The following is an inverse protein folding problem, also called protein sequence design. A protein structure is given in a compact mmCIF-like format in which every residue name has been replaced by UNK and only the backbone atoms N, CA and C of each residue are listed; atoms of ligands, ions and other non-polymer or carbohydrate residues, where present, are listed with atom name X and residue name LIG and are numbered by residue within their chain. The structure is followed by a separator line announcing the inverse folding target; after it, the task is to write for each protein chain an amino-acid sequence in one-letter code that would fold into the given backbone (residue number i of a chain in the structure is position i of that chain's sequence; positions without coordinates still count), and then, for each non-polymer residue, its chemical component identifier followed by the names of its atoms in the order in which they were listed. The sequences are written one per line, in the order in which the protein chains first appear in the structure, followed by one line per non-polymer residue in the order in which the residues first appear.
data_IF_047785387256
#
_entry.id   IF_047785387256
#
_cell.length_a   1.000
_cell.length_b   1.000
_cell.length_c   1.000
_cell.angle_alpha   90.00
_cell.angle_beta   90.00
_cell.angle_gamma   90.00
#
_symmetry.space_group_name_H-M   'P 1'
#
loop_
_entity.id
_entity.type
_entity.pdbx_description
1 polymer ?
#
# COMPACT_ATOMS: atom_id res chain seq x y z
N UNK A 1 4.24 0.42 -14.42
CA UNK A 1 5.31 1.51 -13.01
C UNK A 1 6.13 1.07 -12.65
N UNK A 2 7.54 1.20 -12.28
CA UNK A 2 8.48 0.91 -11.41
C UNK A 2 8.46 0.16 -10.28
N UNK A 3 8.54 -0.79 -9.62
CA UNK A 3 8.64 -1.41 -8.45
C UNK A 3 9.35 -0.69 -7.47
N UNK A 4 10.47 0.73 -7.75
CA UNK A 4 11.17 1.44 -6.81
C UNK A 4 10.02 2.55 -6.66
N UNK A 5 9.51 2.97 -7.63
CA UNK A 5 8.60 3.93 -7.83
C UNK A 5 7.23 3.90 -7.35
N UNK A 6 6.68 2.49 -7.26
CA UNK A 6 5.63 1.87 -6.62
C UNK A 6 5.48 1.94 -5.20
N UNK A 7 6.75 1.28 -4.56
CA UNK A 7 6.93 1.11 -3.57
C UNK A 7 7.43 2.13 -2.83
N UNK A 8 7.62 3.50 -3.47
CA UNK A 8 7.92 4.83 -2.71
C UNK A 8 6.81 5.20 -2.36
N UNK A 9 6.07 5.35 -3.93
CA UNK A 9 4.48 6.24 -3.83
C UNK A 9 3.44 5.23 -2.25
N UNK A 10 3.57 3.91 -2.25
CA UNK A 10 3.11 3.49 -1.51
C UNK A 10 3.31 3.70 0.37
N UNK A 11 5.19 3.90 0.15
CA UNK A 11 5.38 3.86 1.65
C UNK A 11 5.18 5.47 2.42
N UNK A 12 4.96 6.45 1.10
CA UNK A 12 4.65 7.50 1.37
C UNK A 12 2.49 8.10 1.61
N UNK A 13 2.00 7.01 1.33
CA UNK A 13 0.56 6.83 1.80
C UNK A 13 0.53 6.34 2.79
N UNK A 14 1.54 5.53 3.08
CA UNK A 14 1.72 4.54 4.49
C UNK A 14 2.19 5.77 5.65
N UNK A 15 3.36 6.42 5.58
CA UNK A 15 3.77 7.38 6.85
C UNK A 15 2.60 8.90 6.91
N UNK A 16 1.72 8.76 5.69
CA UNK A 16 1.01 10.31 5.78
C UNK A 16 -0.23 9.67 7.01
N UNK A 17 -0.26 8.45 6.95
CA UNK A 17 -1.67 7.48 7.71
C UNK A 17 -1.08 6.84 9.93
N UNK A 18 0.88 6.36 9.52
CA UNK A 18 1.45 6.26 10.13
C UNK A 18 0.89 6.40 11.76
N UNK A 19 0.74 8.28 11.76
CA UNK A 19 0.19 8.77 13.25
C UNK A 19 -0.82 8.66 13.70
N UNK A 20 -1.86 8.35 13.06
CA UNK A 20 -3.45 7.76 13.19
C UNK A 20 -3.40 6.09 14.38
N UNK A 21 -4.52 6.10 15.10
CA UNK A 21 -4.34 4.43 15.20
C UNK A 21 -4.57 3.78 14.12
N UNK A 22 -4.24 2.57 14.70
CA UNK A 22 -3.56 1.59 13.64
C UNK A 22 -4.86 1.14 12.82
N UNK A 23 -6.06 1.03 13.20
CA UNK A 23 -7.36 0.52 12.33
C UNK A 23 -7.79 1.79 11.21
N UNK A 24 -7.15 3.04 12.18
CA UNK A 24 -7.84 3.74 11.01
C UNK A 24 -6.93 4.29 9.95
N UNK A 25 -5.51 3.80 10.48
CA UNK A 25 -4.42 4.09 9.34
C UNK A 25 -4.36 2.88 8.51
N UNK A 26 -4.48 1.96 8.89
CA UNK A 26 -4.90 0.59 7.93
C UNK A 26 -6.66 0.86 7.08
N UNK A 27 -7.39 1.64 7.30
CA UNK A 27 -8.63 1.60 6.56
C UNK A 27 -8.25 2.82 5.59
N UNK A 28 -7.16 3.84 6.02
CA UNK A 28 -6.72 5.19 5.52
C UNK A 28 -6.37 4.87 3.89
N UNK A 29 -5.32 3.38 4.47
CA UNK A 29 -4.39 3.16 3.58
C UNK A 29 -5.17 2.39 2.72
N UNK A 30 -5.86 1.75 2.92
CA UNK A 30 -6.85 0.41 1.75
C UNK A 30 -7.50 1.41 1.10
N UNK A 31 -8.46 2.46 1.64
CA UNK A 31 -9.29 3.61 1.06
C UNK A 31 -8.73 4.31 0.18
N UNK A 32 -7.29 5.03 0.37
CA UNK A 32 -6.54 5.84 -0.72
C UNK A 32 -6.04 4.71 -2.07
N UNK A 33 -5.70 3.40 -1.47
CA UNK A 33 -5.73 2.76 -3.17
C UNK A 33 -6.54 2.57 -3.84
N UNK A 34 -7.51 2.67 -2.78
CA UNK A 34 -9.02 1.73 -3.81
C UNK A 34 -9.74 3.69 -4.65
N UNK A 35 -9.41 4.43 -4.43
CA UNK A 35 -9.92 5.57 -4.72
C UNK A 35 -9.14 6.23 -5.86
N UNK A 36 -7.31 6.09 -6.22
CA UNK A 36 -6.29 6.73 -6.28
C UNK A 36 -5.58 6.04 -7.37
N UNK A 37 -4.96 4.66 -6.93
CA UNK A 37 -4.51 3.97 -7.81
C UNK A 37 -5.31 3.44 -8.66
N UNK A 38 -5.33 3.36 -10.00
CA UNK A 38 -5.72 2.37 -11.14
C UNK A 38 -5.53 0.64 -10.81
N UNK A 39 -6.83 -0.55 -11.36
CA UNK A 39 -6.61 -1.64 -11.30
C UNK A 39 -5.15 -2.63 -11.51
N UNK A 40 -4.36 -2.03 -12.53
CA UNK A 40 -3.23 -2.30 -13.19
C UNK A 40 -2.31 -2.41 -11.66
N UNK A 41 -2.02 -1.30 -11.22
CA UNK A 41 -1.28 -0.60 -10.16
C UNK A 41 -1.50 -1.45 -8.83
N UNK A 42 -2.96 -1.61 -8.53
CA UNK A 42 -3.31 -2.63 -7.59
C UNK A 42 -2.86 -4.07 -7.76
N UNK A 43 -3.05 -4.16 -8.72
CA UNK A 43 -2.44 -5.87 -9.09
C UNK A 43 -1.00 -5.74 -8.99
N UNK A 44 -0.57 -4.70 -9.24
CA UNK A 44 1.39 -5.04 -9.56
C UNK A 44 1.50 -5.32 -7.99
N UNK A 45 1.34 -4.10 -7.53
CA UNK A 45 1.49 -4.40 -5.79
C UNK A 45 1.03 -5.67 -5.18
N UNK A 46 -0.26 -5.82 -5.30
CA UNK A 46 -0.84 -7.07 -5.01
C UNK A 46 0.67 -8.12 -5.32
N UNK A 47 0.44 -8.52 -6.03
CA UNK A 47 1.57 -9.48 -6.49
C UNK A 47 3.46 -9.05 -5.63
N UNK A 48 3.35 -7.91 -5.80
CA UNK A 48 4.95 -7.75 -5.33
C UNK A 48 5.11 -8.11 -3.86
N UNK A 49 3.79 -7.73 -3.45
CA UNK A 49 3.60 -7.96 -1.68
C UNK A 49 3.50 -9.72 -1.26
N UNK A 50 3.11 -10.58 -2.60
CA UNK A 50 2.85 -11.56 -1.92
C UNK A 50 4.46 -12.69 -3.03
N UNK A 51 5.07 -11.62 -3.19
CA UNK A 51 6.48 -12.18 -3.13
C UNK A 51 7.27 -11.67 -2.63
N UNK A 52 7.21 -11.41 -1.18
CA UNK A 52 7.57 -10.65 -0.01
C UNK A 52 7.85 -8.83 0.23
N UNK A 53 7.21 -8.47 -0.27
CA UNK A 53 7.25 -6.97 -0.19
C UNK A 53 8.18 -6.11 0.46
N UNK A 54 9.48 -6.34 -0.62
CA UNK A 54 10.84 -5.90 -0.02
C UNK A 54 10.61 -4.33 -0.02
N UNK A 55 10.82 -3.98 1.21
CA UNK A 55 11.05 -2.41 1.00
C UNK A 55 9.70 -1.73 1.73
N UNK A 56 8.45 -2.28 1.11
CA UNK A 56 7.24 -1.92 2.31
C UNK A 56 6.93 -1.51 3.61
N UNK A 57 6.85 -0.35 3.54
CA UNK A 57 6.13 -0.26 5.18
C UNK A 57 5.86 -1.03 4.93
N UNK A 58 5.51 -1.43 6.63
CA UNK A 58 5.01 -2.60 7.47
C UNK A 58 3.15 -2.16 7.13
N UNK A 59 2.87 -1.05 7.31
CA UNK A 59 1.12 -0.51 7.25
C UNK A 59 1.12 -0.85 5.76
N UNK A 60 1.63 -0.43 4.55
CA UNK A 60 1.59 -0.86 3.44
C UNK A 60 1.35 -2.12 3.32
N UNK A 61 2.10 -2.75 3.18
CA UNK A 61 1.97 -4.16 3.48
C UNK A 61 0.71 -4.63 3.51
N UNK A 62 0.58 -4.51 4.89
CA UNK A 62 -0.81 -4.83 5.60
C UNK A 62 -2.16 -4.36 5.05
N UNK A 63 -2.22 -3.27 3.98
CA UNK A 63 -3.37 -2.34 3.26
C UNK A 63 -3.62 -3.51 2.16
N UNK A 64 -2.23 -3.66 1.38
CA UNK A 64 -2.49 -4.59 0.15
C UNK A 64 -2.71 -5.79 -0.08
N UNK A 65 -2.25 -6.17 1.42
CA UNK A 65 -3.10 -7.47 1.74
C UNK A 65 -4.92 -7.96 2.02
N UNK A 66 -5.52 -6.47 2.49
CA UNK A 66 -6.93 -6.24 2.39
C UNK A 66 -7.45 -6.29 1.13
N UNK A 67 -6.18 -5.36 0.02
CA UNK A 67 -6.92 -5.00 -1.18
C UNK A 67 -8.24 -6.05 -1.80
N UNK A 68 -7.70 -7.53 -2.06
CA UNK A 68 -8.71 -8.06 -2.15
C UNK A 68 -8.64 -8.91 -3.47
#
# INVERSE_FOLDING_TARGET
MKPEKMVHDANQIALFFASYPHEEALTGVVKHFHMYWEPRMKSQIKAYAAGGGAGLHALALEAVKLLG
#
